data_IF_017789598451
#
_entry.id   IF_017789598451
#
_cell.length_a   1.000
_cell.length_b   1.000
_cell.length_c   1.000
_cell.angle_alpha   90.00
_cell.angle_beta   90.00
_cell.angle_gamma   90.00
#
_symmetry.space_group_name_H-M   'P 1'
#
loop_
_entity.id
_entity.type
_entity.pdbx_description
1 polymer ?
#
# COMPACT_ATOMS: atom_id res chain seq x y z
N UNK A 1 30.54 -54.55 2.44
CA UNK A 1 31.02 -55.70 3.15
C UNK A 1 29.71 -56.88 3.82
N UNK A 2 30.37 -58.27 3.85
CA UNK A 2 29.56 -59.27 4.70
C UNK A 2 29.49 -58.98 5.82
N UNK A 3 28.01 -59.17 6.22
CA UNK A 3 27.72 -59.23 8.26
C UNK A 3 28.50 -60.38 8.74
N UNK A 4 29.66 -60.07 9.32
CA UNK A 4 30.01 -60.90 10.06
C UNK A 4 29.02 -62.16 11.29
N UNK A 5 27.93 -61.60 11.45
CA UNK A 5 27.42 -61.90 11.99
C UNK A 5 27.12 -63.32 11.33
N UNK A 6 26.66 -63.65 9.88
CA UNK A 6 26.18 -64.53 9.25
C UNK A 6 27.61 -65.83 8.88
N UNK A 7 28.67 -65.42 9.22
CA UNK A 7 30.13 -65.94 9.40
C UNK A 7 29.76 -66.99 9.86
N UNK A 8 30.02 -68.49 9.06
CA UNK A 8 30.26 -70.18 9.95
C UNK A 8 31.72 -70.06 9.89
N UNK A 9 31.92 -70.63 10.84
CA UNK A 9 33.24 -71.75 11.09
C UNK A 9 34.00 -72.41 10.12
N UNK A 10 34.84 -72.27 9.56
CA UNK A 10 35.26 -72.91 8.59
C UNK A 10 35.54 -74.19 9.19
N UNK A 11 36.17 -75.63 8.26
CA UNK A 11 36.12 -76.69 8.94
C UNK A 11 37.60 -76.84 8.57
N UNK A 12 38.30 -76.50 9.51
CA UNK A 12 39.31 -76.35 9.79
C UNK A 12 39.97 -78.28 9.68
N UNK A 13 39.51 -79.34 9.95
CA UNK A 13 39.76 -80.12 9.83
C UNK A 13 39.70 -81.17 8.16
N UNK A 14 39.16 -80.20 7.26
CA UNK A 14 39.47 -79.97 5.61
C UNK A 14 40.43 -80.69 5.03
N UNK A 15 40.80 -81.16 4.70
CA UNK A 15 42.04 -80.89 3.17
C UNK A 15 42.64 -79.80 2.84
N UNK A 16 41.81 -78.73 3.11
CA UNK A 16 41.82 -77.47 2.23
C UNK A 16 42.71 -76.78 2.95
N UNK A 17 43.27 -77.01 4.69
CA UNK A 17 43.87 -76.70 5.60
C UNK A 17 45.27 -77.21 5.76
N UNK A 18 45.55 -78.12 4.56
CA UNK A 18 46.78 -79.43 5.16
C UNK A 18 47.90 -77.77 5.48
N UNK A 19 48.00 -77.32 4.53
CA UNK A 19 49.17 -76.25 4.18
C UNK A 19 49.61 -75.79 5.68
N UNK A 20 48.49 -74.93 6.02
CA UNK A 20 48.05 -74.28 7.40
C UNK A 20 48.66 -75.04 8.38
N UNK A 21 48.26 -76.27 8.41
CA UNK A 21 48.47 -77.23 9.50
C UNK A 21 50.00 -77.73 9.39
N UNK A 22 50.82 -77.68 8.13
CA UNK A 22 52.67 -78.25 8.31
C UNK A 22 52.98 -77.34 8.42
N UNK A 23 52.73 -75.74 8.20
CA UNK A 23 53.58 -74.85 8.44
C UNK A 23 53.46 -74.12 10.23
N UNK A 24 51.80 -74.25 10.68
CA UNK A 24 51.81 -74.50 12.16
C UNK A 24 52.81 -75.49 13.07
N UNK A 25 52.74 -76.80 12.65
CA UNK A 25 53.34 -77.86 13.28
C UNK A 25 54.97 -77.01 12.99
N UNK A 26 55.91 -76.68 12.13
CA UNK A 26 56.94 -76.39 11.78
C UNK A 26 57.40 -75.27 12.79
N UNK A 27 56.35 -74.49 13.39
CA UNK A 27 56.60 -73.06 14.46
C UNK A 27 56.27 -74.18 15.10
N UNK A 28 56.60 -75.46 15.66
CA UNK A 28 56.40 -75.66 16.70
C UNK A 28 55.16 -75.82 18.22
N UNK A 29 53.92 -75.82 16.93
CA UNK A 29 52.94 -75.90 17.84
C UNK A 29 52.51 -77.06 17.75
N UNK A 30 52.27 -78.16 18.81
CA UNK A 30 52.03 -79.90 18.82
C UNK A 30 50.36 -79.82 17.75
N UNK A 31 50.46 -80.79 17.60
CA UNK A 31 49.63 -81.42 16.07
C UNK A 31 48.16 -81.71 16.54
N UNK A 32 47.88 -82.06 17.98
CA UNK A 32 46.49 -82.01 18.88
C UNK A 32 46.42 -80.89 18.86
N UNK A 33 47.16 -79.63 19.04
CA UNK A 33 46.77 -78.04 19.29
C UNK A 33 45.85 -77.51 18.10
N UNK A 34 46.74 -77.59 16.82
CA UNK A 34 46.40 -76.97 15.72
C UNK A 34 44.92 -76.84 15.48
N UNK A 35 44.51 -77.29 15.27
CA UNK A 35 42.63 -77.51 15.11
C UNK A 35 42.34 -76.34 16.05
N UNK A 36 42.72 -76.83 17.44
CA UNK A 36 41.92 -75.69 18.94
C UNK A 36 42.59 -74.19 18.22
N UNK A 37 43.63 -74.16 18.16
CA UNK A 37 44.04 -73.04 17.78
C UNK A 37 43.63 -72.50 16.73
N UNK A 38 43.68 -72.85 15.70
CA UNK A 38 43.07 -72.27 14.78
C UNK A 38 41.67 -72.01 14.90
N UNK A 39 40.55 -72.98 15.38
CA UNK A 39 39.20 -72.35 16.25
C UNK A 39 39.09 -71.04 16.48
N UNK A 40 39.85 -70.95 17.89
CA UNK A 40 40.22 -69.82 18.76
C UNK A 40 40.77 -68.98 18.17
N UNK A 41 41.20 -68.60 17.24
CA UNK A 41 41.52 -67.37 16.51
C UNK A 41 40.82 -66.77 15.80
N UNK A 42 39.86 -68.21 15.02
CA UNK A 42 38.85 -67.43 13.72
C UNK A 42 37.82 -67.11 14.69
N UNK A 43 37.37 -67.71 15.83
CA UNK A 43 36.38 -66.90 17.04
C UNK A 43 36.55 -65.43 17.77
N UNK A 44 37.90 -65.28 17.90
CA UNK A 44 38.40 -63.82 18.33
C UNK A 44 38.19 -62.90 17.27
N UNK A 45 38.88 -63.41 15.98
CA UNK A 45 38.71 -62.53 14.90
C UNK A 45 37.20 -62.29 14.03
N UNK A 46 36.37 -63.01 14.54
CA UNK A 46 34.88 -62.94 13.98
C UNK A 46 34.74 -62.21 14.87
N UNK A 47 34.40 -62.35 16.50
CA UNK A 47 34.02 -61.85 17.57
C UNK A 47 34.31 -60.10 17.43
N UNK A 48 35.64 -60.04 17.24
CA UNK A 48 36.41 -58.26 16.41
C UNK A 48 35.31 -57.99 15.42
N UNK A 49 35.49 -58.77 14.42
CA UNK A 49 34.16 -58.54 13.21
C UNK A 49 33.27 -57.81 13.52
N UNK A 50 32.53 -58.61 14.63
CA UNK A 50 31.21 -58.14 15.01
C UNK A 50 31.00 -56.91 15.95
N UNK A 51 32.14 -57.02 16.55
CA UNK A 51 31.71 -55.79 17.56
C UNK A 51 31.94 -54.46 16.68
N UNK A 52 33.05 -54.57 15.74
CA UNK A 52 33.45 -53.06 14.81
C UNK A 52 32.13 -53.23 13.55
N UNK A 53 31.93 -54.44 13.33
CA UNK A 53 30.33 -54.42 13.12
C UNK A 53 28.71 -53.32 13.36
N UNK A 54 28.72 -53.78 14.42
CA UNK A 54 27.20 -53.73 15.66
C UNK A 54 27.89 -51.78 15.84
N UNK A 55 29.09 -51.52 16.49
CA UNK A 55 29.78 -50.06 16.71
C UNK A 55 29.40 -49.01 15.10
N UNK A 56 29.64 -49.57 13.99
CA UNK A 56 29.57 -48.90 12.84
C UNK A 56 27.82 -48.63 12.49
N UNK A 57 27.02 -49.72 12.90
CA UNK A 57 25.54 -50.26 12.80
C UNK A 57 24.85 -48.61 13.89
N UNK A 58 25.53 -49.22 14.96
CA UNK A 58 24.97 -47.73 15.91
C UNK A 58 25.82 -46.00 15.13
N UNK A 59 26.72 -46.12 14.75
CA UNK A 59 27.23 -45.17 14.22
C UNK A 59 26.39 -44.11 13.01
N UNK A 60 26.36 -45.17 11.69
CA UNK A 60 25.27 -45.11 11.37
C UNK A 60 23.66 -44.44 11.17
N UNK A 61 23.05 -45.20 12.57
CA UNK A 61 22.16 -44.72 12.88
C UNK A 61 22.04 -43.42 13.94
N UNK A 62 23.03 -43.51 14.15
CA UNK A 62 22.98 -42.11 15.09
C UNK A 62 23.20 -40.80 14.43
N UNK A 63 24.02 -40.79 13.26
CA UNK A 63 24.62 -40.28 12.27
C UNK A 63 23.08 -39.94 11.59
N UNK A 64 22.48 -40.65 10.97
CA UNK A 64 20.68 -40.67 10.17
C UNK A 64 19.93 -40.03 11.10
N UNK A 65 19.92 -40.25 12.17
CA UNK A 65 18.96 -39.64 13.19
C UNK A 65 19.41 -38.06 13.40
N UNK A 66 20.72 -38.06 13.59
CA UNK A 66 21.29 -36.53 13.39
C UNK A 66 20.90 -35.46 12.08
N UNK A 67 21.24 -36.45 10.60
CA UNK A 67 20.91 -35.37 9.58
C UNK A 67 19.28 -35.46 9.74
N UNK A 68 18.24 -36.08 10.00
CA UNK A 68 16.78 -35.94 10.38
C UNK A 68 16.47 -34.82 10.76
N UNK A 69 17.51 -34.66 12.43
CA UNK A 69 17.31 -33.68 12.85
C UNK A 69 17.38 -32.08 12.56
N UNK A 70 18.70 -32.30 11.68
CA UNK A 70 19.11 -31.21 10.99
C UNK A 70 18.17 -30.51 10.09
N UNK A 71 17.61 -31.34 9.07
CA UNK A 71 16.91 -31.39 8.18
C UNK A 71 15.65 -31.23 8.21
N UNK A 72 14.69 -31.55 9.41
CA UNK A 72 13.85 -30.87 10.24
C UNK A 72 14.06 -29.48 10.59
N UNK A 73 15.16 -29.10 11.00
CA UNK A 73 15.44 -27.48 11.69
C UNK A 73 15.42 -26.66 10.22
N UNK A 74 16.31 -27.32 9.17
CA UNK A 74 16.20 -26.41 8.00
C UNK A 74 14.89 -25.98 7.37
N UNK A 75 13.76 -27.61 7.55
CA UNK A 75 12.64 -27.07 7.17
C UNK A 75 11.87 -26.03 7.64
N UNK A 76 12.01 -26.09 9.33
CA UNK A 76 11.19 -25.50 10.30
C UNK A 76 11.71 -23.60 9.63
N UNK A 77 13.24 -23.48 9.67
CA UNK A 77 13.70 -22.39 9.56
C UNK A 77 13.31 -21.76 7.87
N UNK A 78 13.27 -22.35 6.89
CA UNK A 78 12.53 -22.15 5.95
C UNK A 78 11.16 -21.91 5.95
N UNK A 79 10.64 -22.41 6.48
CA UNK A 79 8.82 -22.21 6.71
C UNK A 79 8.70 -21.05 7.89
N UNK A 80 9.43 -20.41 8.62
CA UNK A 80 9.95 -19.31 9.01
C UNK A 80 9.63 -18.30 8.72
N UNK A 81 11.15 -17.99 7.46
CA UNK A 81 11.24 -17.23 6.90
C UNK A 81 10.20 -17.04 5.82
N UNK A 82 9.97 -17.67 4.87
CA UNK A 82 9.17 -17.60 4.18
C UNK A 82 7.88 -16.47 4.68
N UNK A 83 7.75 -17.30 5.61
CA UNK A 83 6.15 -17.20 6.40
C UNK A 83 6.59 -14.62 6.75
N UNK A 84 7.98 -14.66 7.52
CA UNK A 84 8.28 -13.52 7.96
C UNK A 84 8.36 -12.53 6.29
N UNK A 85 8.92 -13.11 5.36
CA UNK A 85 8.87 -12.88 3.74
C UNK A 85 7.32 -11.79 3.57
N UNK A 86 6.58 -13.60 3.91
CA UNK A 86 4.98 -12.52 2.56
C UNK A 86 4.53 -11.94 3.99
N UNK A 87 4.86 -12.03 5.35
CA UNK A 87 4.19 -10.55 6.34
C UNK A 87 4.79 -9.10 6.06
N UNK A 88 6.28 -9.16 5.94
CA UNK A 88 6.75 -8.14 5.39
C UNK A 88 6.19 -7.61 3.88
N UNK A 89 5.90 -8.61 2.98
CA UNK A 89 5.44 -8.35 1.93
C UNK A 89 3.63 -7.38 2.07
N UNK A 90 3.32 -7.73 2.61
CA UNK A 90 1.97 -7.63 2.91
C UNK A 90 1.47 -6.11 3.46
N UNK A 91 2.78 -6.22 4.57
CA UNK A 91 3.13 -4.42 5.55
C UNK A 91 3.14 -3.65 4.23
N UNK A 92 4.11 -4.07 3.22
CA UNK A 92 4.72 -3.24 2.16
C UNK A 92 3.64 -2.85 0.97
N UNK A 93 2.74 -3.63 0.87
CA UNK A 93 1.04 -3.82 0.37
C UNK A 93 0.41 -2.49 0.87
N UNK A 94 0.20 -2.82 2.30
CA UNK A 94 -0.84 -1.58 2.84
C UNK A 94 0.15 -0.35 3.34
N UNK A 95 1.11 -0.39 3.70
CA UNK A 95 1.79 1.15 2.85
C UNK A 95 1.27 1.63 1.68
N UNK A 96 2.01 0.65 0.68
CA UNK A 96 1.88 1.43 -1.03
C UNK A 96 0.13 1.84 -0.83
N UNK A 97 -0.61 0.53 -0.69
CA UNK A 97 -2.39 0.34 -1.08
C UNK A 97 -2.84 1.17 -0.33
N UNK A 98 -2.09 2.21 0.59
CA UNK A 98 -3.29 2.44 1.77
C UNK A 98 -5.31 2.75 1.58
N UNK A 99 -5.22 3.07 0.56
CA UNK A 99 -6.92 3.22 0.17
C UNK A 99 -7.19 1.91 0.25
N UNK A 100 -6.66 0.82 -0.74
CA UNK A 100 -7.15 -0.66 -0.65
C UNK A 100 -7.68 -1.38 1.10
N UNK A 101 -6.72 -0.71 1.76
CA UNK A 101 -6.74 -1.19 3.54
C UNK A 101 -7.85 -0.35 3.84
N UNK A 102 -8.31 0.69 3.73
CA UNK A 102 -9.16 1.36 4.78
C UNK A 102 -10.23 0.64 4.69
N UNK A 103 -10.66 0.66 6.33
CA UNK A 103 -11.64 -0.17 6.99
C UNK A 103 -12.89 0.79 6.14
N UNK A 104 -13.97 0.34 5.52
CA UNK A 104 -14.96 0.54 4.66
C UNK A 104 -16.24 0.30 6.07
N UNK A 105 -17.20 1.81 6.51
CA UNK A 105 -17.89 1.50 7.56
C UNK A 105 -19.06 0.72 6.84
N UNK A 106 -19.61 -0.35 7.47
CA UNK A 106 -21.12 -0.90 7.24
C UNK A 106 -22.07 -0.22 7.48
N UNK A 107 -22.28 0.87 6.15
CA UNK A 107 -23.09 1.94 6.08
C UNK A 107 -24.11 1.20 4.79
N UNK A 108 -25.53 1.60 5.19
CA UNK A 108 -26.32 1.52 3.58
C UNK A 108 -26.07 2.24 2.63
N UNK A 109 -26.27 1.98 1.30
CA UNK A 109 -25.87 2.91 -0.15
C UNK A 109 -26.99 3.99 0.25
N UNK A 110 -26.22 5.17 -0.24
CA UNK A 110 -26.97 6.40 0.00
C UNK A 110 -28.39 6.65 -0.70
N UNK A 111 -29.12 6.82 -0.34
CA UNK A 111 -30.54 6.70 -1.06
C UNK A 111 -30.51 7.81 -2.13
N UNK A 112 -29.65 9.03 -1.93
CA UNK A 112 -29.55 9.88 -2.55
C UNK A 112 -28.49 9.84 -3.48
N UNK A 113 -27.91 10.60 -4.56
CA UNK A 113 -26.34 10.91 -4.94
C UNK A 113 -25.59 11.35 -4.52
N UNK A 114 -24.82 10.99 -4.28
CA UNK A 114 -23.62 11.48 -4.10
C UNK A 114 -22.87 12.54 -4.79
N UNK A 115 -23.12 13.73 -4.39
CA UNK A 115 -22.44 14.59 -5.73
C UNK A 115 -21.45 15.12 -5.34
N UNK A 116 -20.19 14.83 -5.81
CA UNK A 116 -18.65 14.59 -5.69
C UNK A 116 -18.42 16.25 -6.71
N UNK A 117 -17.85 17.08 -6.25
CA UNK A 117 -17.03 17.86 -7.27
C UNK A 117 -15.77 17.02 -7.96
N UNK A 118 -15.52 18.24 -9.01
CA UNK A 118 -14.47 18.20 -9.49
C UNK A 118 -13.17 17.96 -8.45
N UNK A 119 -12.22 16.51 -9.24
CA UNK A 119 -10.91 17.07 -8.88
C UNK A 119 -10.28 17.65 -8.56
N UNK A 120 -10.39 19.06 -9.28
CA UNK A 120 -9.59 20.33 -9.75
C UNK A 120 -10.32 21.02 -8.52
N UNK A 121 -11.48 21.09 -8.57
CA UNK A 121 -12.09 22.07 -7.43
C UNK A 121 -11.85 21.69 -5.87
N UNK A 122 -11.82 20.00 -5.55
CA UNK A 122 -11.28 19.59 -4.31
C UNK A 122 -9.72 20.09 -3.81
N UNK A 123 -8.85 19.95 -4.94
CA UNK A 123 -7.82 20.40 -4.88
C UNK A 123 -7.43 21.34 -4.32
N UNK A 124 -8.22 22.67 -5.08
CA UNK A 124 -8.08 23.94 -4.45
C UNK A 124 -8.14 24.15 -3.56
N UNK A 125 -9.87 23.41 -3.08
CA UNK A 125 -10.43 23.42 -1.47
C UNK A 125 -9.55 22.95 -0.44
N UNK A 126 -8.54 21.93 -0.65
CA UNK A 126 -7.86 21.61 0.38
C UNK A 126 -6.35 22.49 0.13
N UNK A 127 -6.62 23.43 -0.41
CA UNK A 127 -5.04 24.32 -1.00
C UNK A 127 -5.54 25.99 -0.49
N UNK A 128 -6.66 25.75 -0.36
CA UNK A 128 -7.54 27.06 0.58
C UNK A 128 -7.13 28.66 -0.75
N UNK A 129 -7.36 27.56 -2.17
CA UNK A 129 -6.88 28.51 -2.99
C UNK A 129 -8.06 29.30 -3.57
N UNK A 130 -8.48 30.33 -4.37
CA UNK A 130 -9.24 30.76 -4.89
C UNK A 130 -10.13 29.43 -5.78
N UNK A 131 -11.43 29.28 -5.73
CA UNK A 131 -12.06 28.19 -6.61
C UNK A 131 -13.58 29.26 -7.37
N UNK A 132 -13.53 29.18 -8.04
CA UNK A 132 -14.90 29.23 -8.99
C UNK A 132 -15.89 28.37 -8.41
N UNK A 133 -17.27 29.81 -8.41
CA UNK A 133 -18.15 28.55 -7.58
C UNK A 133 -19.39 27.92 -9.23
N UNK A 134 -18.85 27.91 -10.49
CA UNK A 134 -19.34 27.23 -11.37
C UNK A 134 -19.14 25.59 -10.82
N UNK A 135 -17.88 25.42 -10.71
CA UNK A 135 -18.02 24.10 -10.03
C UNK A 135 -18.71 23.02 -9.08
N UNK A 136 -19.13 24.41 -8.53
CA UNK A 136 -20.70 23.86 -7.17
C UNK A 136 -21.87 23.43 -8.17
N UNK A 137 -22.34 24.66 -9.43
CA UNK A 137 -23.64 24.48 -9.63
C UNK A 137 -23.53 23.20 -9.82
N UNK A 138 -25.21 22.84 -9.91
CA UNK A 138 -25.63 21.28 -10.74
C UNK A 138 -24.58 21.22 -12.39
N UNK A 139 -24.65 22.23 -12.90
CA UNK A 139 -24.10 22.21 -14.40
C UNK A 139 -22.73 21.98 -14.09
N UNK A 140 -21.51 22.42 -13.25
CA UNK A 140 -20.57 21.80 -13.22
C UNK A 140 -20.17 20.35 -12.11
N UNK A 141 -21.14 20.18 -11.38
CA UNK A 141 -21.36 18.99 -10.96
C UNK A 141 -21.70 17.66 -11.79
N UNK A 142 -22.74 18.27 -12.65
CA UNK A 142 -22.68 17.25 -13.84
C UNK A 142 -21.43 17.27 -14.95
N UNK A 143 -20.79 17.93 -15.16
CA UNK A 143 -20.24 18.25 -16.13
C UNK A 143 -18.50 17.33 -15.06
N UNK A 144 -18.56 17.48 -13.97
CA UNK A 144 -17.80 16.34 -13.32
C UNK A 144 -17.82 15.26 -13.32
N UNK A 145 -19.19 14.39 -13.02
CA UNK A 145 -19.41 13.53 -12.93
C UNK A 145 -19.13 12.76 -14.98
N UNK A 146 -19.42 13.05 -15.24
CA UNK A 146 -19.23 12.76 -17.19
C UNK A 146 -17.40 12.55 -17.47
N UNK A 147 -16.78 13.49 -16.64
CA UNK A 147 -15.42 13.31 -16.91
C UNK A 147 -14.96 12.37 -16.32
N UNK A 148 -14.42 11.48 -16.55
CA UNK A 148 -14.66 10.03 -15.60
C UNK A 148 -13.05 10.32 -14.81
N UNK A 149 -12.64 10.50 -14.01
CA UNK A 149 -11.45 10.58 -12.72
C UNK A 149 -10.57 9.46 -13.33
N UNK A 150 -9.80 9.28 -14.64
CA UNK A 150 -8.76 8.73 -15.11
C UNK A 150 -7.30 9.62 -14.47
N UNK A 151 -6.51 7.84 -14.52
CA UNK A 151 -5.24 8.40 -13.75
C UNK A 151 -4.20 9.80 -14.28
N UNK A 152 -4.62 9.40 -15.96
CA UNK A 152 -4.47 10.99 -16.80
C UNK A 152 -4.51 12.34 -16.10
N UNK A 153 -5.60 12.54 -15.12
CA UNK A 153 -5.75 13.71 -14.84
C UNK A 153 -4.32 14.70 -13.78
N UNK A 154 -3.16 14.03 -13.54
CA UNK A 154 -2.18 14.19 -13.14
C UNK A 154 -1.17 14.60 -14.22
N UNK A 155 -1.46 14.04 -15.27
CA UNK A 155 -0.85 13.91 -16.45
C UNK A 155 -0.34 15.34 -16.75
N UNK A 156 0.55 15.98 -17.30
CA UNK A 156 1.18 17.40 -17.88
C UNK A 156 0.63 17.61 -19.32
N UNK A 157 -0.07 18.79 -19.19
CA UNK A 157 -0.26 19.46 -20.83
C UNK A 157 0.23 20.56 -20.93
N UNK A 158 1.24 20.32 -21.74
CA UNK A 158 2.08 21.91 -22.38
C UNK A 158 0.91 22.58 -22.83
N UNK A 159 0.62 23.81 -22.41
CA UNK A 159 -0.19 25.22 -22.79
C UNK A 159 1.14 25.80 -22.94
N UNK A 160 -0.20 26.94 -24.42
CA UNK A 160 0.51 28.05 -24.56
C UNK A 160 -0.34 28.96 -24.26
N UNK A 161 0.54 30.19 -23.69
CA UNK A 161 -0.23 31.53 -23.01
C UNK A 161 0.08 32.18 -23.82
N UNK A 162 -1.21 33.43 -23.88
CA UNK A 162 -1.15 34.95 -25.50
C UNK A 162 0.31 35.34 -25.86
N UNK A 163 1.14 35.38 -24.29
CA UNK A 163 2.37 36.19 -24.17
C UNK A 163 3.14 35.06 -25.30
N UNK A 164 3.19 33.92 -25.98
CA UNK A 164 4.05 32.98 -26.40
C UNK A 164 4.69 32.38 -25.20
N UNK A 165 4.97 32.68 -24.07
CA UNK A 165 5.21 31.59 -23.36
C UNK A 165 4.52 30.10 -23.49
N UNK A 166 4.88 29.13 -23.03
CA UNK A 166 4.63 27.42 -23.33
C UNK A 166 4.97 27.78 -21.34
N UNK A 167 4.09 26.74 -20.86
CA UNK A 167 3.38 26.14 -19.60
C UNK A 167 3.06 24.60 -18.98
N UNK A 168 3.68 23.93 -18.58
CA UNK A 168 2.88 22.72 -18.29
C UNK A 168 1.97 22.96 -17.24
N UNK A 169 0.32 22.38 -17.14
CA UNK A 169 -0.01 21.98 -16.73
C UNK A 169 -1.00 21.01 -16.61
N UNK A 170 -1.47 20.43 -15.62
CA UNK A 170 -2.43 19.18 -14.98
C UNK A 170 -3.53 19.31 -16.30
N UNK A 171 -3.70 18.19 -16.78
CA UNK A 171 -4.58 18.14 -18.13
C UNK A 171 -6.30 17.97 -16.96
N UNK A 172 -6.08 18.13 -16.27
CA UNK A 172 -7.58 18.50 -14.80
C UNK A 172 -7.73 20.05 -15.42
N UNK A 173 -6.35 21.02 -15.16
CA UNK A 173 -6.63 22.21 -14.69
C UNK A 173 -6.99 22.66 -16.34
N UNK A 174 -6.73 22.03 -17.67
CA UNK A 174 -7.15 22.07 -19.22
C UNK A 174 -8.26 22.52 -19.24
N UNK A 175 -8.80 21.11 -18.98
CA UNK A 175 -10.34 21.02 -19.14
C UNK A 175 -11.45 21.71 -18.15
N UNK A 176 -10.71 21.93 -17.30
CA UNK A 176 -11.54 22.62 -15.91
C UNK A 176 -12.12 23.89 -16.65
N UNK A 177 -10.62 24.53 -17.54
CA UNK A 177 -11.16 26.00 -18.10
C UNK A 177 -11.52 26.08 -19.48
N UNK A 178 -12.05 25.00 -20.07
CA UNK A 178 -12.68 24.89 -21.59
C UNK A 178 -14.23 25.21 -21.26
N UNK A 179 -14.74 25.25 -19.98
CA UNK A 179 -16.49 24.27 -20.02
C UNK A 179 -17.02 26.06 -18.54
N UNK A 180 -15.49 27.00 -18.49
CA UNK A 180 -15.78 27.70 -17.14
C UNK A 180 -16.25 28.90 -17.47
N UNK A 181 -17.94 28.88 -17.15
CA UNK A 181 -18.87 29.96 -16.75
C UNK A 181 -17.87 30.97 -15.14
N UNK A 182 -17.98 31.90 -15.65
CA UNK A 182 -17.13 33.05 -14.64
C UNK A 182 -18.20 33.42 -13.42
N UNK A 183 -17.15 33.57 -12.30
CA UNK A 183 -18.52 33.52 -10.73
C UNK A 183 -19.49 34.98 -11.36
N UNK A 184 -18.88 35.94 -11.94
CA UNK A 184 -19.78 36.82 -12.13
C UNK A 184 -20.93 36.96 -13.25
N UNK A 185 -20.93 36.19 -14.24
CA UNK A 185 -21.81 35.71 -15.46
C UNK A 185 -22.86 34.36 -14.98
N UNK A 186 -22.88 34.27 -13.59
CA UNK A 186 -23.72 33.06 -12.98
C UNK A 186 -25.04 33.86 -12.96
N UNK A 187 -25.76 32.86 -13.14
CA UNK A 187 -27.88 33.19 -12.95
C UNK A 187 -27.60 32.83 -11.14
N UNK A 188 -28.41 34.21 -10.76
CA UNK A 188 -28.83 34.24 -9.09
C UNK A 188 -28.98 32.64 -8.55
N UNK A 189 -29.62 31.71 -9.51
CA UNK A 189 -30.00 30.51 -8.60
C UNK A 189 -28.65 29.51 -8.75
N UNK A 190 -27.72 29.70 -9.49
CA UNK A 190 -26.66 29.07 -9.69
C UNK A 190 -25.97 29.61 -9.03
N UNK A 191 -25.60 30.94 -8.66
CA UNK A 191 -24.66 30.88 -7.51
C UNK A 191 -25.47 30.75 -6.31
N UNK A 192 -26.61 31.00 -5.67
CA UNK A 192 -27.01 30.23 -4.46
C UNK A 192 -26.75 28.89 -3.98
N UNK A 193 -27.04 28.07 -5.12
CA UNK A 193 -26.73 26.80 -4.97
C UNK A 193 -25.30 26.38 -4.83
N UNK A 194 -24.04 27.06 -6.16
CA UNK A 194 -23.01 27.12 -5.57
C UNK A 194 -22.46 27.14 -4.14
N UNK A 195 -22.96 28.07 -3.75
CA UNK A 195 -22.58 28.37 -2.29
C UNK A 195 -23.13 27.31 -1.14
N UNK A 196 -24.04 27.33 -1.34
CA UNK A 196 -24.28 25.65 -0.34
C UNK A 196 -23.35 24.39 -0.83
N UNK A 197 -23.16 24.09 -1.87
CA UNK A 197 -22.49 23.15 -2.01
C UNK A 197 -20.73 22.91 -1.86
N UNK A 198 -20.67 24.37 -2.02
CA UNK A 198 -19.22 24.59 -1.77
C UNK A 198 -19.12 25.28 -0.26
N UNK A 199 -19.87 25.31 0.87
CA UNK A 199 -19.78 25.25 2.18
C UNK A 199 -19.62 23.34 2.35
N UNK A 200 -20.36 22.83 1.80
CA UNK A 200 -20.59 21.20 2.15
C UNK A 200 -18.73 20.72 1.70
N UNK A 201 -18.51 21.14 0.56
CA UNK A 201 -17.56 20.74 0.14
C UNK A 201 -16.04 21.28 1.34
N UNK A 202 -16.25 22.14 1.31
CA UNK A 202 -15.33 23.22 2.77
C UNK A 202 -15.29 22.19 3.33
N UNK A 203 -16.23 21.96 4.10
CA UNK A 203 -16.50 20.70 5.75
C UNK A 203 -15.15 19.40 4.95
N UNK A 204 -16.14 18.73 3.61
CA UNK A 204 -15.32 17.95 3.82
C UNK A 204 -13.83 18.06 3.44
N UNK A 205 -13.31 19.46 2.92
CA UNK A 205 -11.61 19.66 2.81
C UNK A 205 -11.62 20.05 4.42
N UNK A 206 -11.96 19.92 5.52
CA UNK A 206 -11.70 20.19 6.57
C UNK A 206 -11.01 21.65 7.06
N UNK A 207 -12.10 22.43 6.18
CA UNK A 207 -11.70 23.84 6.57
C UNK A 207 -11.94 24.38 8.14
N UNK A 208 -11.14 25.24 8.56
CA UNK A 208 -11.41 25.94 9.64
C UNK A 208 -12.69 26.07 10.02
N UNK A 209 -13.77 26.23 11.27
CA UNK A 209 -14.93 26.36 10.95
C UNK A 209 -15.05 27.81 11.28
N UNK A 210 -14.05 28.79 11.69
CA UNK A 210 -14.07 30.35 11.38
C UNK A 210 -13.96 30.39 10.24
N UNK A 211 -13.65 29.86 8.76
CA UNK A 211 -13.59 30.17 7.71
C UNK A 211 -14.64 29.76 6.51
N UNK A 212 -15.36 28.92 7.61
CA UNK A 212 -16.67 28.39 6.62
C UNK A 212 -17.68 29.12 7.07
N UNK A 213 -17.89 29.50 8.51
CA UNK A 213 -18.81 30.21 9.10
C UNK A 213 -18.35 31.87 8.43
N UNK A 214 -17.64 32.16 8.20
CA UNK A 214 -17.18 33.73 7.59
C UNK A 214 -17.32 33.65 6.15
N UNK A 215 -17.72 32.32 5.27
CA UNK A 215 -17.71 32.36 4.03
C UNK A 215 -19.77 31.81 4.23
N UNK A 216 -19.96 31.59 4.97
CA UNK A 216 -21.63 31.39 5.25
C UNK A 216 -22.39 32.71 5.23
N UNK A 217 -21.87 33.63 6.29
CA UNK A 217 -21.95 35.10 6.87
C UNK A 217 -22.07 35.96 5.61
N UNK A 218 -20.71 36.31 4.86
CA UNK A 218 -20.77 36.64 3.46
C UNK A 218 -21.71 36.44 2.25
N UNK A 219 -21.94 35.09 2.05
CA UNK A 219 -22.80 35.25 1.16
C UNK A 219 -24.29 35.03 1.67
N UNK A 220 -24.88 34.58 2.82
CA UNK A 220 -26.45 34.89 3.70
C UNK A 220 -25.91 36.78 3.64
N UNK A 221 -25.42 37.66 3.84
CA UNK A 221 -24.95 39.08 3.08
C UNK A 221 -25.39 39.61 1.76
N UNK A 222 -25.12 38.79 1.36
CA UNK A 222 -25.18 38.86 -0.36
C UNK A 222 -26.68 38.64 -0.78
N UNK A 223 -26.96 37.75 -0.38
CA UNK A 223 -28.56 36.79 -0.46
C UNK A 223 -29.97 37.43 0.09
N UNK A 224 -28.86 38.25 1.22
CA UNK A 224 -30.24 39.02 2.03
C UNK A 224 -30.45 40.55 1.59
N UNK A 225 -29.36 40.94 0.71
CA UNK A 225 -29.04 42.34 0.48
C UNK A 225 -30.54 42.58 -0.35
N UNK A 226 -30.63 43.98 0.23
CA UNK A 226 -31.98 45.16 -0.65
C UNK A 226 -32.55 44.67 -2.09
N UNK A 227 -30.64 45.07 -2.66
CA UNK A 227 -30.43 44.76 -4.52
C UNK A 227 -30.76 42.85 -5.00
N UNK A 228 -30.72 42.45 -4.01
CA UNK A 228 -31.23 41.10 -4.52
C UNK A 228 -32.84 40.78 -4.65
N UNK A 229 -33.66 41.82 -3.63
CA UNK A 229 -34.75 41.80 -4.31
C UNK A 229 -35.49 42.92 -4.87
N UNK A 230 -34.75 43.50 -5.55
CA UNK A 230 -34.85 44.44 -6.73
C UNK A 230 -35.53 44.39 -7.88
N UNK A 231 -36.09 44.57 -8.69
CA UNK A 231 -36.73 44.24 -10.29
C UNK A 231 -35.32 44.54 -11.01
N UNK A 232 -34.60 45.13 -10.50
CA UNK A 232 -33.23 45.73 -11.25
C UNK A 232 -32.31 44.61 -11.98
N UNK A 233 -32.43 43.87 -13.24
CA UNK A 233 -31.32 42.70 -13.30
C UNK A 233 -29.60 43.67 -12.99
N UNK A 234 -29.22 44.59 -13.00
CA UNK A 234 -28.15 45.30 -12.75
C UNK A 234 -27.62 44.81 -11.56
N UNK A 235 -28.89 45.37 -10.48
CA UNK A 235 -28.48 45.23 -8.83
C UNK A 235 -27.74 43.77 -8.91
N UNK A 236 -28.41 42.88 -9.06
CA UNK A 236 -27.66 41.28 -8.73
C UNK A 236 -26.66 41.08 -9.50
N UNK A 237 -26.42 41.24 -10.63
CA UNK A 237 -25.04 41.59 -11.75
C UNK A 237 -24.18 42.19 -10.75
N UNK A 238 -24.30 43.34 -10.16
CA UNK A 238 -23.33 43.91 -9.62
C UNK A 238 -22.99 43.07 -7.90
N UNK A 239 -23.79 43.02 -7.22
CA UNK A 239 -24.08 41.78 -5.87
C UNK A 239 -22.74 40.46 -6.40
N UNK A 240 -23.17 40.00 -7.64
CA UNK A 240 -22.21 38.72 -8.29
C UNK A 240 -20.73 39.36 -8.75
N UNK A 241 -20.54 40.62 -8.81
CA UNK A 241 -19.30 41.01 -9.31
C UNK A 241 -18.58 41.84 -8.01
N UNK A 242 -19.26 42.34 -7.11
CA UNK A 242 -19.05 42.58 -5.68
C UNK A 242 -18.13 41.30 -4.57
N UNK A 243 -19.26 39.93 -4.62
CA UNK A 243 -18.49 38.55 -4.93
C UNK A 243 -17.18 38.12 -5.04
N UNK A 244 -17.55 38.37 -6.28
CA UNK A 244 -16.11 37.94 -7.07
C UNK A 244 -15.16 38.63 -6.67
N UNK A 245 -15.07 39.80 -6.62
CA UNK A 245 -13.91 40.94 -6.63
C UNK A 245 -13.37 40.89 -5.15
N UNK A 246 -14.40 40.62 -3.95
CA UNK A 246 -14.03 40.10 -3.24
C UNK A 246 -13.33 38.94 -2.02
N UNK A 247 -14.14 37.94 -2.84
CA UNK A 247 -13.33 36.59 -2.46
C UNK A 247 -12.34 36.79 -3.37
N UNK A 248 -12.03 36.84 -4.85
CA UNK A 248 -10.26 37.05 -5.50
C UNK A 248 -9.56 37.74 -4.14
N UNK A 249 -9.90 38.87 -3.93
CA UNK A 249 -8.81 39.44 -3.02
C UNK A 249 -8.47 38.98 -1.64
N UNK A 250 -9.73 38.47 -0.77
CA UNK A 250 -9.50 37.22 0.06
C UNK A 250 -8.43 36.70 -0.25
N UNK A 251 -8.32 35.81 -0.94
CA UNK A 251 -7.55 34.36 -1.44
C UNK A 251 -6.16 35.05 -1.39
N UNK A 252 -6.09 36.29 -2.27
CA UNK A 252 -4.60 37.10 -2.36
C UNK A 252 -4.30 37.59 -1.32
N UNK A 253 -4.80 37.57 -0.06
CA UNK A 253 -4.31 38.11 1.28
C UNK A 253 -4.33 37.38 2.09
N UNK A 254 -5.02 36.41 2.16
CA UNK A 254 -4.89 35.18 2.82
C UNK A 254 -2.98 35.07 3.15
N UNK A 255 -3.10 34.80 4.54
CA UNK A 255 -1.43 34.86 5.37
C UNK A 255 -0.59 35.77 5.48
N UNK A 256 -1.55 37.43 4.70
CA UNK A 256 -0.66 38.50 5.15
C UNK A 256 -1.43 39.29 6.04
N UNK A 257 -0.62 40.43 6.62
CA UNK A 257 -0.91 41.31 7.76
C UNK A 257 -2.75 42.01 6.99
N UNK A 258 -2.67 42.37 5.81
CA UNK A 258 -3.81 42.88 5.09
C UNK A 258 -5.15 41.88 5.20
N UNK A 259 -5.04 40.80 5.65
CA UNK A 259 -6.32 39.44 5.74
C UNK A 259 -7.46 40.39 5.82
N UNK A 260 -8.59 40.57 5.46
CA UNK A 260 -9.75 41.23 6.03
C UNK A 260 -10.76 39.99 6.37
N UNK A 261 -12.07 39.91 7.26
CA UNK A 261 -13.08 38.87 6.79
C UNK A 261 -14.13 39.19 6.11
N UNK A 262 -14.44 38.26 5.18
CA UNK A 262 -15.16 38.19 3.89
C UNK A 262 -16.75 38.60 4.91
N UNK A 263 -17.19 38.07 6.57
CA UNK A 263 -18.61 38.78 7.17
C UNK A 263 -18.69 39.85 7.03
N UNK A 264 -17.47 40.61 6.92
CA UNK A 264 -17.58 42.05 7.42
C UNK A 264 -18.47 42.74 6.07
N UNK A 265 -19.39 42.83 5.59
CA UNK A 265 -19.91 43.35 4.09
C UNK A 265 -19.90 44.66 3.68
N UNK A 266 -19.31 45.01 2.99
CA UNK A 266 -18.76 46.90 2.60
C UNK A 266 -19.85 47.09 1.68
N UNK A 267 -20.94 48.08 2.04
CA UNK A 267 -21.50 48.92 0.97
C UNK A 267 -20.76 49.72 0.17
N UNK A 268 -20.09 50.46 0.38
CA UNK A 268 -19.21 51.15 0.08
C UNK A 268 -18.09 50.99 -1.45
N UNK A 269 -18.27 49.75 -0.99
CA UNK A 269 -17.12 49.16 -2.27
C UNK A 269 -18.18 48.52 -2.98
N UNK A 270 -19.71 48.08 -2.38
CA UNK A 270 -20.76 47.79 -3.62
C UNK A 270 -21.02 48.42 -4.42
N UNK A 271 -21.74 50.25 -4.14
CA UNK A 271 -21.57 51.56 -4.96
C UNK A 271 -20.61 51.47 -5.58
N UNK A 272 -19.50 51.36 -5.94
CA UNK A 272 -18.17 51.57 -6.44
C UNK A 272 -18.04 50.41 -7.74
N UNK A 273 -18.96 49.49 -7.72
CA UNK A 273 -19.12 48.49 -8.97
C UNK A 273 -20.35 48.69 -9.22
#
# INVERSE_FOLDING_TARGET
MENPHHSIQPDFASNTHAEAHLQLADHGIAEDLIIPTLQALWTLSNNQAKQCWDVRLEQEAQEAHEAQRAAAEEENLCQCALKEEQDLAKQEERKKNKIKFIPVPDISVPTESIVIPSSYALTKLCKVEYCELYYFTNHGLADAKTTTPSFDDEALALTKSDNGIHSFVSLSSVKAKSSLVKDEDLTWEEFSQANFCMINAMHESEWPDEHIWMHVDFWLSIETHEWCHDTSSYNRSSLLTYQVCVRKLWHRTLGTPKVFSLAKFNNDLLKKI
#
